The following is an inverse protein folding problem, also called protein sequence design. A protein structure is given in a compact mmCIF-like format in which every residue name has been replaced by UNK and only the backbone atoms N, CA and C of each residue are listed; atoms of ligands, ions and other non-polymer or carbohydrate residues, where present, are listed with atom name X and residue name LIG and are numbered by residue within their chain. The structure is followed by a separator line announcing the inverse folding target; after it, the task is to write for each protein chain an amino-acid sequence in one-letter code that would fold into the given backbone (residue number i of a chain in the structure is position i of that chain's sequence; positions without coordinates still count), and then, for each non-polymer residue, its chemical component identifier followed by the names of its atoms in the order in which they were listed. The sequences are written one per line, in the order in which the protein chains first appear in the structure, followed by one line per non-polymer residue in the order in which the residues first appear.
data_IF_716512642410
#
_entry.id   IF_716512642410
#
_cell.length_a   1.000
_cell.length_b   1.000
_cell.length_c   1.000
_cell.angle_alpha   90.00
_cell.angle_beta   90.00
_cell.angle_gamma   90.00
#
_symmetry.space_group_name_H-M   'P 1'
#
loop_
_entity.id
_entity.type
_entity.pdbx_description
1 polymer ?
#
# COMPACT_ATOMS: atom_id res chain seq x y z
N UNK A 1 -16.79 45.79 -61.38
CA UNK A 1 -16.43 44.75 -61.37
C UNK A 1 -15.41 44.79 -60.38
N UNK A 2 -14.68 45.47 -60.38
CA UNK A 2 -14.03 46.59 -59.07
C UNK A 2 -14.28 46.31 -58.11
N UNK A 3 -15.51 46.51 -57.88
CA UNK A 3 -15.74 47.30 -55.82
C UNK A 3 -15.98 45.48 -55.69
N UNK A 4 -17.03 45.09 -56.65
CA UNK A 4 -17.36 43.37 -56.53
C UNK A 4 -15.73 42.66 -55.43
N UNK A 5 -15.09 42.98 -56.35
CA UNK A 5 -13.91 42.11 -56.01
C UNK A 5 -13.42 42.36 -54.94
N UNK A 6 -13.28 43.70 -54.61
CA UNK A 6 -13.06 44.25 -52.91
C UNK A 6 -13.63 43.56 -51.93
N UNK A 7 -15.18 43.59 -52.20
CA UNK A 7 -16.24 43.00 -51.26
C UNK A 7 -15.61 41.91 -50.47
N UNK A 8 -15.58 40.56 -51.77
CA UNK A 8 -15.46 39.50 -51.57
C UNK A 8 -13.53 38.92 -51.10
N UNK A 9 -12.84 39.94 -51.72
CA UNK A 9 -11.49 40.00 -50.48
C UNK A 9 -12.05 40.41 -48.96
N UNK A 10 -12.35 41.27 -48.69
CA UNK A 10 -12.65 41.73 -47.43
C UNK A 10 -13.92 40.43 -46.82
N UNK A 11 -14.60 39.86 -47.46
CA UNK A 11 -15.64 38.74 -46.38
C UNK A 11 -14.41 37.50 -46.52
N UNK A 12 -13.71 37.33 -47.05
CA UNK A 12 -12.66 36.08 -47.17
C UNK A 12 -11.87 36.19 -46.51
N UNK A 13 -11.02 37.40 -46.27
CA UNK A 13 -10.17 37.36 -44.60
C UNK A 13 -10.93 37.52 -43.48
N UNK A 14 -12.20 37.95 -43.14
CA UNK A 14 -12.77 37.73 -42.17
C UNK A 14 -13.59 36.34 -41.21
N UNK A 15 -12.99 35.19 -42.24
CA UNK A 15 -13.74 34.33 -42.30
C UNK A 15 -12.68 33.29 -41.57
N UNK A 16 -11.26 33.85 -41.62
CA UNK A 16 -10.13 33.30 -41.00
C UNK A 16 -9.79 33.41 -39.46
N UNK A 17 -10.38 33.68 -38.82
CA UNK A 17 -10.33 33.62 -36.85
C UNK A 17 -9.80 32.48 -36.91
N UNK A 18 -8.54 32.12 -36.25
CA UNK A 18 -7.71 30.86 -35.84
C UNK A 18 -9.13 30.60 -34.66
N UNK A 19 -9.49 29.78 -34.38
CA UNK A 19 -10.01 29.43 -33.06
C UNK A 19 -8.65 28.98 -31.71
N UNK A 20 -8.59 30.45 -31.56
CA UNK A 20 -8.20 30.33 -30.16
C UNK A 20 -8.21 28.79 -29.33
N UNK A 21 -7.32 28.06 -28.93
CA UNK A 21 -7.08 26.83 -28.41
C UNK A 21 -6.52 27.13 -26.80
N UNK A 22 -8.07 27.77 -26.47
CA UNK A 22 -7.81 28.15 -24.28
C UNK A 22 -7.27 26.80 -23.71
N UNK A 23 -5.61 27.08 -23.64
CA UNK A 23 -5.19 26.13 -22.50
C UNK A 23 -5.25 27.20 -21.30
N UNK A 24 -5.94 26.17 -20.95
CA UNK A 24 -6.31 26.21 -19.63
C UNK A 24 -5.12 25.91 -18.67
N UNK A 25 -4.45 26.42 -17.70
CA UNK A 25 -3.45 26.10 -16.77
C UNK A 25 -4.01 25.21 -16.22
N UNK A 26 -3.03 24.06 -15.81
CA UNK A 26 -3.60 22.91 -15.09
C UNK A 26 -3.85 23.46 -13.44
N UNK A 27 -4.66 23.21 -13.20
CA UNK A 27 -4.94 23.57 -11.72
C UNK A 27 -4.42 22.59 -10.77
N UNK A 28 -3.01 22.77 -10.59
CA UNK A 28 -2.71 22.00 -9.68
C UNK A 28 -3.48 22.25 -7.89
N UNK A 29 -3.50 21.20 -7.45
CA UNK A 29 -4.45 21.46 -5.97
C UNK A 29 -3.67 20.50 -5.57
N UNK A 30 -2.80 21.13 -4.23
CA UNK A 30 -2.69 20.62 -3.18
C UNK A 30 -3.02 20.10 -2.23
N UNK A 31 -3.39 18.58 -1.80
CA UNK A 31 -3.95 17.59 -1.28
C UNK A 31 -3.26 17.24 0.07
N UNK A 32 -3.38 18.00 1.14
CA UNK A 32 -2.53 16.96 2.27
C UNK A 32 -3.94 15.99 3.92
N UNK A 33 -3.48 15.33 4.10
CA UNK A 33 -4.13 14.19 4.93
C UNK A 33 -3.15 13.26 6.15
N UNK A 34 -3.88 13.04 6.99
CA UNK A 34 -3.55 11.81 7.68
C UNK A 34 -4.24 10.40 7.54
N UNK A 35 -3.28 9.45 7.40
CA UNK A 35 -3.31 8.33 7.13
C UNK A 35 -3.17 7.23 8.56
N UNK A 36 -4.38 6.85 9.30
CA UNK A 36 -4.07 6.04 10.75
C UNK A 36 -4.52 4.76 9.92
N UNK A 37 -4.01 3.75 10.90
CA UNK A 37 -4.64 2.29 10.95
C UNK A 37 -5.64 1.73 11.78
N UNK A 38 -6.34 0.71 11.84
CA UNK A 38 -7.47 0.60 12.64
C UNK A 38 -7.09 0.87 14.10
N UNK A 39 -6.15 0.69 14.27
CA UNK A 39 -5.35 0.59 15.97
C UNK A 39 -4.90 1.93 16.10
N UNK A 40 -5.27 3.16 14.94
CA UNK A 40 -4.97 4.67 15.44
C UNK A 40 -3.28 4.85 14.97
N UNK A 41 -2.16 4.26 14.80
CA UNK A 41 -0.89 4.44 14.59
C UNK A 41 -1.07 4.70 12.96
N UNK A 42 -0.22 6.19 12.87
CA UNK A 42 0.46 6.29 11.88
C UNK A 42 0.56 5.32 10.96
N UNK A 43 -0.05 5.14 9.26
CA UNK A 43 0.80 4.44 8.42
C UNK A 43 1.77 5.14 8.22
N UNK A 44 3.18 4.17 7.85
CA UNK A 44 4.17 4.89 6.70
C UNK A 44 4.58 3.99 5.75
N UNK A 45 5.06 4.53 4.54
CA UNK A 45 5.39 3.99 3.54
C UNK A 45 4.36 3.74 1.80
N UNK A 46 4.96 3.42 0.99
CA UNK A 46 4.18 3.79 -0.19
C UNK A 46 2.89 3.53 -0.21
N UNK A 47 1.38 3.66 -0.61
CA UNK A 47 0.29 3.57 -0.07
C UNK A 47 -0.60 4.23 -1.55
N UNK A 48 -1.32 3.52 -2.68
CA UNK A 48 -1.97 3.82 -3.40
C UNK A 48 -3.69 4.19 -2.98
N UNK A 49 -3.27 5.52 -3.72
CA UNK A 49 -4.68 6.48 -3.55
C UNK A 49 -5.41 6.60 -4.45
N UNK A 50 -6.66 6.94 -3.86
CA UNK A 50 -7.87 7.06 -5.01
C UNK A 50 -8.59 8.00 -4.71
N UNK A 51 -8.44 9.35 -5.40
CA UNK A 51 -9.24 10.72 -5.43
C UNK A 51 -10.39 10.59 -6.31
N UNK A 52 -11.35 10.65 -5.55
CA UNK A 52 -12.65 11.09 -6.48
C UNK A 52 -13.40 12.49 -6.17
N UNK A 53 -14.11 13.13 -7.21
CA UNK A 53 -14.75 14.14 -7.03
C UNK A 53 -16.35 14.29 -7.44
N UNK A 54 -17.05 14.46 -6.78
CA UNK A 54 -18.32 14.25 -6.49
C UNK A 54 -19.15 15.47 -6.64
N UNK A 55 -20.36 15.65 -7.18
CA UNK A 55 -21.03 16.58 -7.32
C UNK A 55 -22.56 17.20 -6.17
N UNK A 56 -22.03 15.95 -5.27
CA UNK A 56 -22.73 16.01 -3.80
C UNK A 56 -22.31 14.87 -2.73
N UNK A 57 -22.59 15.33 -1.47
CA UNK A 57 -21.60 14.90 -0.49
C UNK A 57 -22.08 13.06 -0.35
N UNK A 58 -23.56 13.30 -0.36
CA UNK A 58 -23.95 11.17 -0.51
C UNK A 58 -25.08 11.02 -1.88
N UNK A 59 -24.58 10.00 -2.30
CA UNK A 59 -25.06 9.13 -3.56
C UNK A 59 -24.72 10.43 -4.75
N UNK A 60 -23.71 11.63 -4.64
CA UNK A 60 -23.57 12.33 -5.76
C UNK A 60 -22.95 11.28 -7.07
N UNK A 61 -23.10 11.73 -8.25
CA UNK A 61 -22.37 11.21 -9.14
C UNK A 61 -21.03 12.02 -9.38
N UNK A 62 -20.14 10.61 -9.86
CA UNK A 62 -18.69 10.78 -9.81
C UNK A 62 -18.09 11.69 -11.19
N UNK A 63 -17.31 12.95 -10.64
CA UNK A 63 -16.92 13.93 -11.77
C UNK A 63 -16.19 13.50 -12.40
N UNK A 64 -14.68 12.85 -11.73
CA UNK A 64 -13.56 12.86 -11.92
C UNK A 64 -12.68 11.85 -10.82
N UNK A 65 -12.05 10.71 -11.11
CA UNK A 65 -11.07 9.83 -10.53
C UNK A 65 -9.44 10.22 -10.75
N UNK A 66 -8.82 10.16 -10.14
CA UNK A 66 -7.16 10.01 -9.97
C UNK A 66 -6.95 8.71 -8.98
N UNK A 67 -5.93 7.95 -9.75
CA UNK A 67 -4.97 6.97 -9.08
C UNK A 67 -3.68 7.15 -9.38
N UNK A 68 -2.80 7.67 -7.71
CA UNK A 68 -1.56 7.86 -7.87
C UNK A 68 -0.99 6.96 -6.96
N UNK A 69 0.64 6.45 -6.60
CA UNK A 69 1.17 6.13 -5.65
C UNK A 69 1.44 7.18 -4.75
N UNK A 70 1.32 7.24 -3.14
CA UNK A 70 1.53 8.13 -2.24
C UNK A 70 2.66 7.84 -1.50
N UNK A 71 3.62 8.53 -1.51
CA UNK A 71 4.43 8.40 -0.27
C UNK A 71 4.09 8.62 1.22
N UNK A 72 3.47 7.69 1.84
CA UNK A 72 3.32 8.19 3.46
C UNK A 72 4.42 8.55 4.52
N UNK A 73 4.07 9.33 5.28
CA UNK A 73 5.69 9.66 6.15
C UNK A 73 4.67 10.15 7.56
N UNK A 74 5.26 9.31 8.28
CA UNK A 74 4.20 9.82 9.95
C UNK A 74 2.82 9.85 9.94
N UNK A 75 2.15 8.97 8.50
CA UNK A 75 0.81 9.06 8.70
C UNK A 75 0.44 10.22 7.95
N UNK A 76 1.42 11.10 7.53
CA UNK A 76 1.26 12.51 6.96
C UNK A 76 1.77 12.19 5.51
N UNK A 77 0.73 12.57 4.62
CA UNK A 77 0.86 12.82 2.98
C UNK A 77 0.51 14.27 2.72
N UNK A 78 1.28 14.66 1.21
CA UNK A 78 0.93 15.38 0.48
C UNK A 78 1.15 15.25 -1.12
N UNK A 79 -0.11 15.46 -1.79
CA UNK A 79 0.00 14.93 -2.91
C UNK A 79 -0.59 16.21 -4.13
N UNK A 80 -0.44 15.67 -5.13
CA UNK A 80 -0.85 17.41 -6.01
C UNK A 80 -1.88 16.06 -6.85
N UNK A 81 -3.00 16.96 -6.81
CA UNK A 81 -4.14 16.40 -8.00
C UNK A 81 -3.78 17.20 -9.31
N UNK A 82 -4.48 16.32 -10.35
CA UNK A 82 -4.41 16.49 -11.67
C UNK A 82 -3.00 16.64 -12.52
N UNK A 83 -1.83 16.04 -11.79
CA UNK A 83 -0.58 15.30 -11.87
C UNK A 83 -1.41 14.22 -13.04
N UNK A 84 -2.22 13.12 -13.03
CA UNK A 84 -2.08 12.09 -13.37
C UNK A 84 -3.71 12.28 -14.39
N UNK A 85 -4.23 12.23 -13.62
CA UNK A 85 -6.23 12.75 -14.56
C UNK A 85 -6.13 14.43 -14.37
N UNK A 86 -6.30 14.70 -15.68
CA UNK A 86 -6.05 16.16 -16.16
C UNK A 86 -7.58 16.69 -15.89
N UNK A 87 -7.68 17.63 -14.78
CA UNK A 87 -9.43 17.66 -13.74
C UNK A 87 -9.56 19.33 -14.49
N UNK A 88 -10.29 19.12 -15.23
CA UNK A 88 -10.85 20.57 -15.88
C UNK A 88 -11.32 21.40 -15.28
N UNK A 89 -11.13 22.37 -15.16
CA UNK A 89 -11.50 23.97 -14.58
C UNK A 89 -13.26 24.23 -14.29
N UNK A 90 -13.84 23.25 -15.24
CA UNK A 90 -15.16 23.51 -15.57
C UNK A 90 -15.95 22.93 -14.34
N UNK A 91 -15.45 22.08 -14.10
CA UNK A 91 -15.66 21.31 -12.94
C UNK A 91 -15.94 21.57 -11.48
N UNK A 92 -15.39 22.84 -11.29
CA UNK A 92 -15.24 23.27 -10.33
C UNK A 92 -15.98 25.21 -10.01
N UNK A 93 -16.59 24.72 -11.77
CA UNK A 93 -17.96 26.09 -11.76
C UNK A 93 -19.33 26.03 -11.02
N UNK A 94 -19.42 25.32 -9.94
CA UNK A 94 -20.80 24.99 -9.27
C UNK A 94 -20.40 25.39 -7.99
N UNK A 95 -21.14 25.81 -7.09
CA UNK A 95 -20.84 25.80 -5.66
C UNK A 95 -19.80 24.96 -5.06
N UNK A 96 -20.25 23.67 -4.61
CA UNK A 96 -19.54 22.85 -4.16
C UNK A 96 -19.70 21.65 -4.97
N UNK A 97 -18.44 21.06 -4.25
CA UNK A 97 -17.69 19.74 -4.73
C UNK A 97 -17.35 19.38 -3.44
N UNK A 98 -17.26 17.81 -3.75
CA UNK A 98 -16.86 16.92 -2.63
C UNK A 98 -16.06 16.13 -3.23
N UNK A 99 -14.40 16.04 -2.40
CA UNK A 99 -13.49 15.06 -2.63
C UNK A 99 -13.26 13.57 -1.85
N UNK A 100 -13.40 12.55 -2.17
CA UNK A 100 -13.52 11.67 -1.49
C UNK A 100 -11.80 10.87 -1.46
N UNK A 101 -11.08 10.98 -0.83
CA UNK A 101 -9.32 9.75 -0.95
C UNK A 101 -9.87 8.39 -0.19
N UNK A 102 -9.50 7.77 -1.08
CA UNK A 102 -9.49 6.09 -0.54
C UNK A 102 -8.30 5.41 -0.78
N UNK A 103 -8.04 4.73 -0.09
CA UNK A 103 -6.93 3.63 -0.53
C UNK A 103 -7.30 2.26 -1.42
N UNK A 104 -6.63 2.70 -2.16
CA UNK A 104 -6.70 1.53 -3.28
C UNK A 104 -5.88 0.27 -2.39
N UNK A 105 -7.27 -0.50 -2.02
CA UNK A 105 -6.94 -1.90 -1.40
C UNK A 105 -5.90 -3.24 -1.93
N UNK A 106 -4.55 -2.74 -2.90
CA UNK A 106 -3.69 -3.11 -3.18
C UNK A 106 -2.37 -3.10 -1.76
N UNK A 107 -2.53 -3.71 -1.08
CA UNK A 107 -1.97 -4.32 0.26
C UNK A 107 -0.97 -4.53 -0.65
N UNK A 108 0.46 -3.84 -0.21
CA UNK A 108 1.69 -3.93 -0.41
C UNK A 108 2.00 -5.86 -0.04
N UNK A 109 2.12 -6.65 -1.32
CA UNK A 109 2.13 -8.07 -1.26
C UNK A 109 3.54 -7.75 -0.52
N UNK A 110 3.82 -8.54 0.92
CA UNK A 110 4.92 -8.50 1.06
C UNK A 110 6.07 -9.42 0.17
N UNK A 111 6.97 -8.48 -0.61
CA UNK A 111 8.14 -9.34 -1.25
C UNK A 111 8.25 -10.45 -0.76
N UNK A 112 7.58 -11.96 -0.83
CA UNK A 112 8.11 -13.10 -0.45
C UNK A 112 9.36 -13.10 -1.28
N UNK A 113 10.84 -12.86 -0.73
CA UNK A 113 11.85 -13.39 -1.55
C UNK A 113 11.88 -15.03 -2.20
N UNK A 114 11.75 -14.81 -3.10
CA UNK A 114 11.98 -15.85 -4.22
C UNK A 114 13.46 -16.74 -3.56
N UNK A 115 13.40 -17.39 -3.08
CA UNK A 115 15.08 -17.83 -2.18
C UNK A 115 14.86 -19.07 -3.07
N UNK A 116 16.40 -19.11 -3.83
CA UNK A 116 16.27 -20.16 -4.99
C UNK A 116 15.93 -21.49 -4.01
N UNK A 117 14.70 -22.04 -4.85
CA UNK A 117 14.22 -23.48 -4.55
C UNK A 117 15.53 -24.23 -4.73
N UNK A 118 15.73 -24.72 -3.92
CA UNK A 118 16.89 -26.09 -3.75
C UNK A 118 16.30 -27.11 -4.22
N UNK A 119 16.18 -27.54 -5.43
CA UNK A 119 16.29 -28.53 -6.37
C UNK A 119 16.25 -29.95 -4.96
N UNK A 120 14.84 -30.40 -4.62
CA UNK A 120 14.44 -31.74 -3.64
C UNK A 120 15.18 -32.94 -4.68
N UNK A 121 15.89 -33.15 -4.14
CA UNK A 121 16.94 -34.60 -4.67
C UNK A 121 15.50 -35.79 -4.41
N UNK A 122 15.82 -36.52 -5.43
CA UNK A 122 14.29 -37.38 -5.32
C UNK A 122 15.09 -38.50 -4.32
N UNK A 123 14.18 -39.16 -3.82
CA UNK A 123 14.19 -39.85 -2.23
C UNK A 123 14.60 -41.13 -2.97
N UNK A 124 15.61 -41.33 -3.40
CA UNK A 124 15.70 -43.35 -3.87
C UNK A 124 15.25 -44.17 -2.74
N UNK A 125 14.66 -44.92 -3.39
CA UNK A 125 13.69 -46.27 -2.68
C UNK A 125 14.90 -47.07 -1.85
N UNK A 126 14.24 -46.90 -0.19
CA UNK A 126 15.34 -47.46 0.43
C UNK A 126 15.24 -48.76 0.11
N UNK A 127 16.42 -49.80 -0.79
CA UNK A 127 16.42 -50.93 -1.22
C UNK A 127 17.22 -51.13 0.44
N UNK A 128 16.20 -52.27 1.17
CA UNK A 128 16.53 -53.39 2.07
C UNK A 128 17.66 -54.07 2.20
N UNK A 129 18.68 -53.62 2.77
CA UNK A 129 19.95 -55.09 2.54
C UNK A 129 19.63 -55.90 4.10
N UNK A 130 19.39 -57.00 3.68
CA UNK A 130 19.58 -57.84 4.68
C UNK A 130 21.16 -57.70 5.53
N UNK A 131 21.12 -57.43 6.95
CA UNK A 131 21.82 -57.67 7.81
C UNK A 131 23.28 -58.55 7.85
N UNK A 132 24.53 -58.84 7.50
CA UNK A 132 25.40 -59.37 7.66
C UNK A 132 26.00 -60.22 9.20
N UNK A 133 25.94 -61.33 9.40
CA UNK A 133 25.49 -61.77 10.63
C UNK A 133 26.58 -61.82 11.77
N UNK A 134 27.53 -60.57 12.09
CA UNK A 134 29.16 -60.41 12.32
C UNK A 134 28.66 -59.00 13.30
N UNK A 135 28.10 -58.10 13.27
CA UNK A 135 28.26 -56.51 14.15
C UNK A 135 27.60 -56.90 15.15
N UNK A 136 27.64 -58.12 16.13
CA UNK A 136 27.09 -57.63 17.39
C UNK A 136 28.60 -57.39 18.55
N UNK A 137 28.75 -55.97 18.87
CA UNK A 137 29.05 -55.49 19.77
C UNK A 137 29.14 -53.75 20.05
N UNK A 138 28.95 -53.09 20.96
CA UNK A 138 28.67 -53.08 21.99
C UNK A 138 27.89 -52.12 23.03
N UNK A 139 27.55 -52.75 23.96
CA UNK A 139 26.84 -51.86 25.06
C UNK A 139 25.67 -50.60 24.50
N UNK A 140 24.45 -50.96 25.61
CA UNK A 140 23.48 -50.50 25.54
C UNK A 140 24.53 -49.32 27.03
N UNK A 141 23.68 -47.89 26.71
CA UNK A 141 24.16 -46.80 27.48
C UNK A 141 22.90 -46.47 28.12
N UNK A 142 23.03 -47.71 29.09
CA UNK A 142 22.27 -47.04 30.85
C UNK A 142 22.13 -45.87 30.66
N UNK A 143 19.94 -45.94 31.11
CA UNK A 143 19.34 -44.85 31.36
C UNK A 143 19.39 -44.73 32.92
N UNK A 144 19.87 -43.88 33.58
CA UNK A 144 19.64 -43.79 35.13
C UNK A 144 18.01 -43.26 34.95
N UNK A 145 17.36 -44.23 35.87
CA UNK A 145 15.91 -44.02 36.24
C UNK A 145 15.65 -43.06 37.59
N UNK A 146 15.07 -42.21 37.82
CA UNK A 146 14.57 -40.86 38.93
C UNK A 146 15.03 -41.80 40.00
N UNK A 147 15.70 -41.34 40.97
CA UNK A 147 14.83 -41.15 42.36
C UNK A 147 14.53 -40.15 43.35
N UNK A 148 13.72 -39.99 43.88
CA UNK A 148 13.65 -39.06 44.71
C UNK A 148 12.80 -40.29 46.17
N UNK A 149 12.74 -40.36 47.66
CA UNK A 149 12.42 -38.66 48.69
C UNK A 149 13.41 -39.13 49.14
N UNK A 150 13.49 -38.10 50.13
CA UNK A 150 12.88 -37.65 51.43
C UNK A 150 13.06 -36.36 52.24
N UNK A 151 12.46 -35.68 51.98
CA UNK A 151 12.01 -34.60 53.58
C UNK A 151 12.79 -34.08 54.46
N UNK A 152 13.35 -32.94 54.63
CA UNK A 152 13.34 -32.11 55.79
C UNK A 152 12.85 -30.89 55.94
N UNK A 153 11.47 -30.19 55.74
CA UNK A 153 11.42 -28.73 55.95
C UNK A 153 11.42 -28.52 57.55
N UNK A 154 12.23 -27.38 58.46
CA UNK A 154 12.11 -25.89 57.51
C UNK A 154 13.23 -25.46 58.45
N UNK A 155 13.79 -23.99 57.70
CA UNK A 155 14.37 -23.14 58.80
C UNK A 155 13.94 -21.52 58.14
N UNK A 156 12.81 -21.25 59.03
CA UNK A 156 12.35 -19.71 58.43
C UNK A 156 13.21 -19.10 59.03
N UNK A 157 13.96 -17.96 57.99
CA UNK A 157 14.20 -16.98 58.03
C UNK A 157 13.83 -15.24 57.66
N UNK A 158 14.00 -14.14 58.63
CA UNK A 158 12.65 -13.23 58.45
C UNK A 158 12.17 -12.09 57.73
N UNK A 159 10.96 -12.17 57.31
CA UNK A 159 10.75 -10.98 56.73
C UNK A 159 11.59 -9.67 56.71
N UNK A 160 11.96 -8.98 55.86
CA UNK A 160 12.17 -7.43 56.26
C UNK A 160 11.19 -6.73 55.95
N UNK A 161 10.79 -5.71 56.93
CA UNK A 161 9.78 -4.79 56.38
C UNK A 161 9.89 -3.55 55.77
N UNK A 162 8.84 -3.16 55.05
CA UNK A 162 9.16 -1.98 53.49
C UNK A 162 9.37 -0.32 54.29
N UNK A 163 10.23 0.63 54.06
CA UNK A 163 10.74 1.78 54.29
C UNK A 163 9.63 2.61 54.58
N UNK A 164 9.15 4.03 55.39
CA UNK A 164 8.53 4.49 55.34
C UNK A 164 8.46 5.92 54.35
#
# INVERSE_FOLDING_TARGET
MKTILRTILLTCCLAILPAGTSFAAPNLINYQGVLTNSGGAPVSGSVSLVFRLYDAETAGTKLWEETQPVQVQNGTYSVLLDSVTPLAPSLFNADNRWLRASTSTVSPMPFSPSGPTVPTVPTVPTVRTMPPPWLTLLLTSVTPRPITPAILIPKRSPRRPPPT
#
